data_IF_405528594286
#
_entry.id   IF_405528594286
#
_cell.length_a   1.000
_cell.length_b   1.000
_cell.length_c   1.000
_cell.angle_alpha   90.00
_cell.angle_beta   90.00
_cell.angle_gamma   90.00
#
_symmetry.space_group_name_H-M   'P 1'
#
loop_
_entity.id
_entity.type
_entity.pdbx_description
1 polymer ?
#
# COMPACT_ATOMS: atom_id res chain seq x y z
N UNK A 1 -32.03 -11.40 -23.09
CA UNK A 1 -30.76 -11.30 -23.39
C UNK A 1 -30.20 -10.81 -22.12
N UNK A 2 -29.14 -11.23 -21.36
CA UNK A 2 -28.65 -11.18 -19.98
C UNK A 2 -27.71 -10.22 -19.55
N UNK A 3 -28.37 -9.17 -18.77
CA UNK A 3 -27.74 -7.67 -18.48
C UNK A 3 -27.01 -8.86 -16.99
N UNK A 4 -25.18 -8.83 -17.61
CA UNK A 4 -24.62 -9.19 -16.51
C UNK A 4 -24.17 -7.89 -16.01
N UNK A 5 -24.77 -7.80 -14.98
CA UNK A 5 -24.56 -6.72 -13.65
C UNK A 5 -23.13 -7.02 -12.92
N UNK A 6 -21.80 -6.70 -14.02
CA UNK A 6 -20.72 -6.61 -13.36
C UNK A 6 -20.83 -5.02 -12.28
N UNK A 7 -20.67 -5.25 -10.96
CA UNK A 7 -20.06 -3.77 -10.33
C UNK A 7 -19.02 -2.97 -11.19
N UNK A 8 -19.62 -2.22 -11.51
CA UNK A 8 -18.58 -0.80 -12.27
C UNK A 8 -18.20 -0.50 -10.46
N UNK A 9 -16.63 -0.66 -10.25
CA UNK A 9 -16.28 0.02 -9.42
C UNK A 9 -16.24 1.40 -9.80
N UNK A 10 -16.67 1.95 -8.44
CA UNK A 10 -16.78 3.50 -8.38
C UNK A 10 -15.44 4.93 -9.17
N UNK A 11 -16.09 4.76 -10.87
CA UNK A 11 -14.78 5.40 -11.38
C UNK A 11 -14.09 6.84 -11.23
N UNK A 12 -14.24 7.22 -9.62
CA UNK A 12 -13.70 8.61 -9.06
C UNK A 12 -12.65 8.34 -8.41
N UNK A 13 -11.40 8.90 -9.20
CA UNK A 13 -10.04 9.17 -8.13
C UNK A 13 -10.18 10.32 -7.72
N UNK A 14 -10.39 10.09 -6.15
CA UNK A 14 -11.05 11.09 -5.24
C UNK A 14 -9.65 12.23 -4.85
N UNK A 15 -8.87 11.87 -5.40
CA UNK A 15 -7.22 12.93 -5.08
C UNK A 15 -6.33 12.24 -5.29
N UNK A 16 -5.07 13.22 -5.73
CA UNK A 16 -3.55 12.69 -6.35
C UNK A 16 -2.87 13.32 -5.25
N UNK A 17 -1.64 12.94 -4.51
CA UNK A 17 -1.15 12.89 -3.29
C UNK A 17 0.67 12.73 -4.80
N UNK A 18 1.25 14.11 -4.09
CA UNK A 18 2.46 13.62 -4.91
C UNK A 18 3.65 13.89 -4.22
N UNK A 19 4.91 13.92 -4.16
CA UNK A 19 6.02 13.73 -3.19
C UNK A 19 5.93 14.39 -2.15
N UNK A 20 5.21 15.84 -2.24
CA UNK A 20 4.95 17.03 -1.23
C UNK A 20 4.37 16.23 -0.32
N UNK A 21 3.42 15.44 -0.02
CA UNK A 21 2.48 14.53 0.57
C UNK A 21 3.05 13.34 2.09
N UNK A 22 4.65 13.28 1.52
CA UNK A 22 5.44 11.88 1.82
C UNK A 22 6.21 12.46 2.82
N UNK A 23 6.25 11.87 4.32
CA UNK A 23 7.52 12.01 5.04
C UNK A 23 8.79 11.98 4.92
N UNK A 24 9.86 13.15 3.76
CA UNK A 24 10.82 12.82 3.46
C UNK A 24 11.65 13.13 4.84
N UNK A 25 13.03 11.94 4.63
CA UNK A 25 14.19 12.02 5.46
C UNK A 25 14.95 12.88 4.88
N UNK A 26 16.44 13.16 4.97
CA UNK A 26 17.55 13.57 4.92
C UNK A 26 18.74 12.17 4.00
N UNK A 27 18.14 11.18 4.38
CA UNK A 27 18.40 10.11 4.50
C UNK A 27 18.39 9.26 3.04
N UNK A 28 19.04 8.66 1.90
CA UNK A 28 18.85 7.95 0.64
C UNK A 28 18.99 6.65 1.15
N UNK A 29 18.19 5.61 0.13
CA UNK A 29 18.26 4.01 -0.01
C UNK A 29 19.19 4.01 -0.57
N UNK A 30 19.76 2.74 0.00
CA UNK A 30 21.14 1.85 0.27
C UNK A 30 21.55 1.90 -1.48
N UNK A 31 20.70 1.04 -2.04
CA UNK A 31 20.64 0.43 -3.54
C UNK A 31 20.76 1.31 -4.61
N UNK A 32 20.12 2.77 -4.40
CA UNK A 32 19.96 3.85 -5.22
C UNK A 32 20.17 5.05 -4.51
N UNK A 33 21.34 5.90 -4.00
CA UNK A 33 21.79 6.72 -3.14
C UNK A 33 21.21 7.88 -3.76
N UNK A 34 20.77 8.30 -5.52
CA UNK A 34 19.96 9.28 -5.73
C UNK A 34 18.50 9.40 -5.15
N UNK A 35 18.08 8.70 -4.37
CA UNK A 35 16.22 8.55 -4.46
C UNK A 35 16.50 8.67 -3.00
N UNK A 36 16.20 9.55 -2.27
CA UNK A 36 15.68 10.08 -0.76
C UNK A 36 14.97 9.33 -0.31
N UNK A 37 14.62 8.66 0.99
CA UNK A 37 13.86 7.66 1.60
C UNK A 37 12.26 8.99 1.58
N UNK A 38 11.23 8.28 1.24
CA UNK A 38 10.41 8.86 1.58
C UNK A 38 9.52 7.87 2.00
N UNK A 39 8.38 8.27 3.45
CA UNK A 39 7.68 7.40 3.73
C UNK A 39 6.18 7.78 3.74
N UNK A 40 5.20 6.80 3.42
CA UNK A 40 3.10 7.27 2.80
C UNK A 40 2.90 7.05 3.91
N UNK A 41 2.68 8.36 5.04
CA UNK A 41 2.09 7.87 6.28
C UNK A 41 0.46 7.96 5.83
N UNK A 42 -0.47 6.93 6.12
CA UNK A 42 -1.43 6.88 5.62
C UNK A 42 -2.67 7.84 7.18
N UNK A 43 -1.93 7.83 8.29
CA UNK A 43 -1.96 8.76 9.11
C UNK A 43 -2.10 10.41 8.93
N UNK A 44 -1.74 10.63 7.69
CA UNK A 44 -2.35 12.19 6.80
C UNK A 44 -3.59 12.17 6.19
N UNK A 45 -3.33 10.72 5.49
CA UNK A 45 -5.27 10.92 4.64
C UNK A 45 -6.02 10.78 5.91
N UNK A 46 -6.05 10.52 6.63
CA UNK A 46 -7.00 10.20 7.97
C UNK A 46 -7.42 11.21 8.76
N UNK A 47 -5.94 12.46 8.83
CA UNK A 47 -6.35 13.55 9.04
C UNK A 47 -6.83 14.57 8.42
N UNK A 48 -6.88 14.80 6.75
CA UNK A 48 -7.70 15.43 5.80
C UNK A 48 -9.01 14.72 5.88
N UNK A 49 -8.96 13.49 6.08
CA UNK A 49 -10.42 12.88 5.46
C UNK A 49 -11.01 11.76 7.00
N UNK A 50 -11.54 12.93 7.52
CA UNK A 50 -12.31 11.79 8.89
C UNK A 50 -12.68 10.59 8.38
N UNK A 51 -13.44 10.53 7.45
CA UNK A 51 -13.88 9.17 7.04
C UNK A 51 -13.04 8.08 6.91
N UNK A 52 -11.76 8.25 7.00
CA UNK A 52 -10.95 7.26 6.82
C UNK A 52 -10.11 6.98 8.20
N UNK A 53 -9.44 5.18 8.08
CA UNK A 53 -8.80 5.01 9.57
C UNK A 53 -8.09 3.50 9.15
N UNK A 54 -7.77 2.90 10.22
CA UNK A 54 -6.76 1.74 10.10
C UNK A 54 -7.62 0.65 9.49
N UNK A 55 -9.44 0.67 9.77
CA UNK A 55 -10.15 -0.18 9.16
C UNK A 55 -10.73 -0.10 8.15
N UNK A 56 -10.65 0.76 7.33
CA UNK A 56 -10.75 1.17 5.75
C UNK A 56 -10.06 1.47 5.11
N UNK A 57 -9.09 1.98 5.49
CA UNK A 57 -7.86 2.58 4.41
C UNK A 57 -6.12 1.55 4.11
N UNK A 58 -6.19 1.00 2.76
CA UNK A 58 -4.99 0.26 2.37
C UNK A 58 -3.53 0.95 1.46
N UNK A 59 -2.65 1.15 1.98
CA UNK A 59 -1.50 1.14 0.92
C UNK A 59 -1.44 -0.03 0.35
N UNK A 60 -1.38 0.10 -1.06
CA UNK A 60 -0.71 -0.68 -2.23
C UNK A 60 0.67 -0.23 -2.79
N UNK A 61 1.64 -0.61 -2.59
CA UNK A 61 2.75 -0.31 -3.00
C UNK A 61 3.78 -1.14 -3.01
N UNK A 62 4.77 -1.05 -3.84
CA UNK A 62 5.71 -2.67 -4.19
C UNK A 62 7.26 -2.48 -3.37
N UNK A 63 6.66 -1.23 -2.17
CA UNK A 63 8.42 -0.69 -1.60
C UNK A 63 7.71 -1.22 -0.44
N UNK A 64 7.94 -1.83 0.26
CA UNK A 64 7.90 -2.38 1.71
C UNK A 64 7.90 -0.89 3.06
N UNK A 65 9.63 -0.54 2.87
CA UNK A 65 9.62 0.96 3.51
C UNK A 65 9.14 2.19 3.57
N UNK A 66 8.19 1.93 2.37
CA UNK A 66 7.56 3.23 2.44
C UNK A 66 6.23 3.16 3.43
N UNK A 67 5.82 2.15 4.03
CA UNK A 67 5.11 1.85 4.40
C UNK A 67 5.32 1.38 6.39
N UNK A 68 6.36 1.57 6.53
CA UNK A 68 7.07 1.59 7.84
C UNK A 68 5.99 1.96 8.91
N UNK A 69 6.14 3.40 8.50
CA UNK A 69 5.77 3.82 10.13
C UNK A 69 3.96 3.80 9.96
N UNK A 70 3.14 2.76 9.47
CA UNK A 70 1.81 3.22 9.29
C UNK A 70 1.51 1.46 10.15
N UNK A 71 0.40 1.34 10.56
CA UNK A 71 0.24 0.36 11.54
C UNK A 71 0.16 -1.34 10.96
N UNK A 72 0.76 -2.36 11.34
CA UNK A 72 0.92 -3.18 10.47
C UNK A 72 -0.45 -3.94 10.19
N UNK A 73 -0.62 -4.71 8.83
CA UNK A 73 -1.46 -5.27 7.95
C UNK A 73 -2.22 -3.91 7.03
N UNK A 74 -1.82 -2.51 7.05
CA UNK A 74 -2.67 -1.75 6.84
C UNK A 74 -2.00 -1.32 5.22
N UNK A 75 -1.07 -2.47 4.59
CA UNK A 75 -0.26 -2.42 3.32
C UNK A 75 -0.26 -3.62 2.57
N UNK A 76 -0.33 -3.83 1.00
CA UNK A 76 -0.26 -4.66 0.25
C UNK A 76 1.31 -4.32 -0.60
N UNK A 77 2.01 -5.40 -0.48
CA UNK A 77 3.28 -5.11 -1.19
C UNK A 77 3.23 -6.10 -2.70
N UNK A 78 2.53 -5.60 -3.74
CA UNK A 78 2.87 -6.36 -5.30
C UNK A 78 4.22 -6.63 -5.40
N UNK A 79 4.09 -6.92 -6.37
CA UNK A 79 5.40 -7.16 -7.13
C UNK A 79 5.93 -6.20 -8.02
N UNK A 80 7.05 -5.68 -7.76
CA UNK A 80 7.55 -4.34 -8.78
C UNK A 80 7.51 -5.04 -10.55
N UNK A 81 6.51 -3.88 -11.10
CA UNK A 81 6.42 -4.17 -12.33
C UNK A 81 7.69 -3.98 -12.81
N UNK A 82 8.04 -4.99 -14.39
CA UNK A 82 9.30 -5.77 -14.55
C UNK A 82 9.38 -4.82 -16.38
N UNK A 83 7.92 -4.79 -17.02
CA UNK A 83 7.57 -4.06 -18.28
C UNK A 83 7.03 -5.21 -19.25
N UNK A 84 6.90 -6.34 -17.81
CA UNK A 84 6.60 -7.10 -18.90
C UNK A 84 4.99 -7.12 -19.46
N UNK A 85 5.31 -7.28 -21.06
CA UNK A 85 3.36 -7.20 -21.50
C UNK A 85 2.75 -8.63 -21.28
N UNK A 86 3.27 -9.27 -20.57
CA UNK A 86 2.47 -10.68 -19.73
C UNK A 86 2.11 -10.75 -18.65
N UNK A 87 2.62 -9.66 -18.20
CA UNK A 87 1.92 -9.06 -16.92
C UNK A 87 0.40 -8.95 -16.81
N UNK A 88 -0.11 -9.46 -15.72
CA UNK A 88 -1.33 -9.77 -16.06
C UNK A 88 -1.88 -9.78 -14.26
N UNK A 89 -0.98 -9.27 -13.25
CA UNK A 89 -1.32 -8.97 -11.87
C UNK A 89 -2.42 -7.90 -11.59
N UNK A 90 -2.75 -6.89 -12.66
CA UNK A 90 -3.89 -6.05 -12.08
C UNK A 90 -5.28 -6.64 -13.36
N UNK A 91 -5.20 -8.10 -13.63
CA UNK A 91 -6.12 -8.49 -14.67
C UNK A 91 -7.20 -8.45 -13.66
N UNK A 92 -8.74 -7.76 -14.39
CA UNK A 92 -9.95 -7.96 -13.59
C UNK A 92 -10.33 -9.06 -12.80
N UNK A 93 -10.28 -10.18 -13.28
CA UNK A 93 -10.45 -11.77 -12.94
C UNK A 93 -9.46 -12.34 -12.37
N UNK A 94 -8.08 -11.74 -12.45
CA UNK A 94 -6.65 -12.14 -11.25
C UNK A 94 -6.86 -11.96 -10.35
N UNK A 95 -6.30 -13.14 -9.58
CA UNK A 95 -6.34 -13.17 -8.02
C UNK A 95 -6.39 -11.80 -7.32
N UNK A 96 -4.92 -10.64 -7.37
CA UNK A 96 -5.23 -9.73 -6.43
C UNK A 96 -6.01 -8.65 -7.05
N UNK A 97 -7.04 -8.51 -8.13
CA UNK A 97 -8.11 -7.56 -8.22
C UNK A 97 -9.74 -8.80 -7.63
N UNK A 98 -9.43 -9.73 -7.47
CA UNK A 98 -10.50 -10.73 -6.50
C UNK A 98 -10.08 -10.47 -5.26
N UNK A 99 -8.97 -10.23 -4.86
CA UNK A 99 -8.75 -9.76 -3.39
C UNK A 99 -9.13 -8.67 -3.19
N UNK A 100 -8.66 -7.86 -3.52
CA UNK A 100 -9.18 -6.17 -3.60
C UNK A 100 -11.02 -6.21 -3.34
N UNK A 101 -11.58 -7.08 -4.57
CA UNK A 101 -12.95 -7.05 -4.55
C UNK A 101 -13.61 -7.48 -3.04
N UNK A 102 -13.17 -8.83 -2.33
CA UNK A 102 -13.45 -9.00 -1.24
C UNK A 102 -13.07 -8.38 0.07
N UNK A 103 -11.67 -7.74 -0.13
CA UNK A 103 -11.44 -6.57 1.15
C UNK A 103 -11.87 -5.52 0.91
N UNK A 104 -12.88 -5.12 0.07
CA UNK A 104 -13.18 -3.97 0.22
C UNK A 104 -15.21 -4.38 0.28
N UNK A 105 -14.97 -5.36 0.78
CA UNK A 105 -16.70 -6.31 1.59
C UNK A 105 -16.11 -6.33 2.55
N UNK A 106 -14.99 -5.77 3.25
CA UNK A 106 -14.94 -6.60 4.80
C UNK A 106 -15.16 -5.86 6.00
N UNK A 107 -15.41 -6.17 6.95
CA UNK A 107 -15.93 -4.85 7.89
C UNK A 107 -14.69 -4.32 8.55
N UNK A 108 -13.05 -5.21 8.42
CA UNK A 108 -11.87 -4.31 9.10
C UNK A 108 -10.92 -4.90 8.00
N UNK A 109 -10.60 -3.83 7.07
CA UNK A 109 -9.27 -4.11 6.11
C UNK A 109 -8.05 -4.88 6.79
N UNK A 110 -7.76 -4.10 7.99
CA UNK A 110 -6.46 -4.48 8.47
C UNK A 110 -6.11 -6.13 8.99
N UNK A 111 -7.64 -6.31 9.75
CA UNK A 111 -7.51 -7.96 9.74
C UNK A 111 -8.06 -9.16 8.66
N UNK A 112 -8.55 -8.01 7.90
CA UNK A 112 -8.83 -8.80 6.69
C UNK A 112 -7.54 -9.32 5.63
N UNK A 113 -6.18 -8.21 5.93
CA UNK A 113 -5.11 -8.36 5.34
C UNK A 113 -4.22 -9.19 6.45
N UNK A 114 -4.29 -9.16 7.42
CA UNK A 114 -3.65 -10.29 8.43
C UNK A 114 -4.30 -11.73 8.55
N UNK A 115 -5.26 -12.09 8.14
CA UNK A 115 -6.04 -13.64 7.71
C UNK A 115 -5.61 -13.63 6.40
N UNK A 116 -5.25 -13.35 5.34
CA UNK A 116 -5.13 -12.97 4.15
C UNK A 116 -4.62 -12.40 3.61
N UNK A 117 -3.20 -12.90 3.55
CA UNK A 117 -2.16 -12.20 3.11
C UNK A 117 -1.72 -12.53 1.58
N UNK A 118 -1.41 -11.43 1.23
CA UNK A 118 -0.73 -11.26 -0.40
C UNK A 118 0.14 -10.62 -0.38
N UNK A 119 0.87 -10.83 -1.92
CA UNK A 119 2.34 -10.28 -2.37
C UNK A 119 3.39 -10.40 -1.19
N UNK A 120 4.39 -9.40 -1.24
CA UNK A 120 5.29 -9.74 -0.77
C UNK A 120 5.34 -9.87 0.92
N UNK A 121 6.28 -9.92 1.75
CA UNK A 121 6.08 -9.73 3.23
C UNK A 121 6.32 -8.52 3.48
N UNK A 122 5.93 -8.19 4.61
CA UNK A 122 6.97 -6.51 5.38
C UNK A 122 7.86 -6.75 5.84
N UNK A 123 8.51 -5.66 5.98
CA UNK A 123 9.78 -5.39 6.73
C UNK A 123 9.74 -6.05 8.06
N UNK A 124 10.33 -7.15 8.43
CA UNK A 124 9.95 -8.07 9.78
C UNK A 124 10.41 -6.50 10.86
N UNK A 125 9.69 -6.38 11.64
CA UNK A 125 10.15 -5.57 13.41
C UNK A 125 11.21 -5.99 13.43
N UNK A 126 12.37 -5.27 14.49
CA UNK A 126 13.57 -5.45 14.59
C UNK A 126 14.44 -6.05 13.61
N UNK A 127 14.33 -6.50 12.02
CA UNK A 127 15.33 -6.34 11.47
C UNK A 127 16.27 -5.14 10.99
N UNK A 128 17.54 -5.65 10.61
CA UNK A 128 18.52 -4.34 10.58
C UNK A 128 17.91 -3.29 9.50
N UNK A 129 17.33 -4.17 8.81
CA UNK A 129 16.16 -3.20 7.38
C UNK A 129 15.08 -2.05 8.25
N UNK A 130 14.09 -2.87 9.47
CA UNK A 130 13.38 -2.32 9.96
C UNK A 130 14.08 -1.10 10.87
N UNK A 131 15.14 -1.57 11.68
CA UNK A 131 16.01 -0.36 12.32
C UNK A 131 16.83 0.28 11.85
N UNK A 132 16.95 0.12 10.39
CA UNK A 132 17.70 1.12 9.55
C UNK A 132 16.04 2.72 9.75
N UNK A 133 15.34 1.96 8.67
CA UNK A 133 14.41 2.67 8.12
C UNK A 133 13.47 3.93 9.51
N UNK A 134 13.57 3.07 10.01
CA UNK A 134 12.74 3.51 11.77
C UNK A 134 13.39 4.58 12.29
N UNK A 135 14.88 4.60 11.92
CA UNK A 135 15.95 5.18 12.84
C UNK A 135 15.93 6.69 12.03
N UNK A 136 16.17 6.87 10.54
CA UNK A 136 15.82 7.93 9.76
C UNK A 136 14.54 8.39 9.88
N UNK A 137 13.59 7.87 10.22
CA UNK A 137 12.25 8.34 10.58
C UNK A 137 11.97 9.20 11.66
N UNK A 138 12.47 9.11 12.36
CA UNK A 138 12.38 9.99 13.96
C UNK A 138 14.01 10.75 14.28
N UNK A 139 14.43 11.42 12.97
CA UNK A 139 15.36 12.27 12.64
C UNK A 139 14.79 13.75 12.85
#
# INVERSE_FOLDING_TARGET
MSKKMGKQLPEELKFVWGKDKCEMTSSFLKDNPQKPVMFKKLEKVWREFELYDTTNTVLVDDSPYKSILNPPHNAIFPKTYDGSVHDNYLDLKGEFVNYLTKLADADDAQSYIRQNHIGYENIKQGSEEWNYYTAIAFV
#
